data_IF_007437850086
#
_entry.id   IF_007437850086
#
_cell.length_a   1.000
_cell.length_b   1.000
_cell.length_c   1.000
_cell.angle_alpha   90.00
_cell.angle_beta   90.00
_cell.angle_gamma   90.00
#
_symmetry.space_group_name_H-M   'P 1'
#
loop_
_entity.id
_entity.type
_entity.pdbx_description
1 polymer ?
#
# COMPACT_ATOMS: atom_id res chain seq x y z
N UNK A 1 16.39 6.87 -12.14
CA UNK A 1 16.66 7.08 -10.93
C UNK A 1 15.80 7.15 -9.69
N UNK A 2 16.22 6.62 -9.12
CA UNK A 2 14.74 5.61 -7.95
C UNK A 2 13.56 6.75 -8.03
N UNK A 3 12.18 5.78 -7.37
CA UNK A 3 11.47 6.00 -7.62
C UNK A 3 10.64 5.45 -6.17
N UNK A 4 9.77 6.71 -5.00
CA UNK A 4 9.32 5.72 -3.88
C UNK A 4 7.84 6.26 -4.76
N UNK A 5 6.82 4.95 -4.57
CA UNK A 5 5.50 5.03 -4.41
C UNK A 5 4.82 5.06 -2.80
N UNK A 6 4.03 5.17 -2.68
CA UNK A 6 3.20 5.61 -1.68
C UNK A 6 1.71 5.52 -2.17
N UNK A 7 1.28 4.82 -1.04
CA UNK A 7 0.13 4.10 -1.52
C UNK A 7 -0.81 4.41 -0.07
N UNK A 8 -1.24 5.74 0.31
CA UNK A 8 -2.42 6.36 1.29
C UNK A 8 -3.59 6.33 0.85
N UNK A 9 -3.90 5.43 2.31
CA UNK A 9 -5.30 4.84 2.31
C UNK A 9 -5.57 5.08 4.19
N UNK A 10 -6.47 5.98 3.57
CA UNK A 10 -7.43 6.28 5.65
C UNK A 10 -8.55 5.45 5.26
N UNK A 11 -8.87 4.91 6.16
CA UNK A 11 -9.89 4.00 6.12
C UNK A 11 -11.03 3.95 7.37
N UNK A 12 -11.19 3.59 7.81
CA UNK A 12 -12.79 4.27 8.67
C UNK A 12 -12.06 3.51 10.34
N UNK A 13 -11.91 4.38 11.38
CA UNK A 13 -11.60 4.08 12.56
C UNK A 13 -12.33 3.30 13.30
N UNK A 14 -13.27 3.13 13.21
CA UNK A 14 -14.52 2.25 13.69
C UNK A 14 -14.13 0.65 13.87
N UNK A 15 -13.69 0.40 12.37
CA UNK A 15 -13.35 -0.77 11.88
C UNK A 15 -11.79 -0.70 11.43
N UNK A 16 -10.81 -0.16 12.49
CA UNK A 16 -9.48 -0.45 12.37
C UNK A 16 -8.88 -1.98 12.41
N UNK A 17 -9.18 -2.52 13.74
CA UNK A 17 -9.02 -3.87 13.91
C UNK A 17 -9.33 -4.61 12.70
N UNK A 18 -10.27 -4.73 12.18
CA UNK A 18 -10.44 -5.21 11.04
C UNK A 18 -9.91 -5.08 9.60
N UNK A 19 -9.33 -3.58 9.54
CA UNK A 19 -8.52 -3.61 8.19
C UNK A 19 -7.48 -3.98 8.40
N UNK A 20 -6.71 -3.64 10.02
CA UNK A 20 -5.55 -3.80 10.27
C UNK A 20 -5.16 -5.37 9.86
N UNK A 21 -5.95 -6.48 10.08
CA UNK A 21 -5.79 -7.64 10.56
C UNK A 21 -6.11 -8.05 8.74
N UNK A 22 -6.33 -7.43 8.03
CA UNK A 22 -6.30 -8.01 6.29
C UNK A 22 -4.83 -7.55 5.74
N UNK A 23 -5.09 -5.53 6.31
CA UNK A 23 -3.39 -5.41 5.75
C UNK A 23 -2.39 -6.32 6.53
N UNK A 24 -2.09 -7.07 7.22
CA UNK A 24 -1.48 -7.82 7.73
C UNK A 24 -1.19 -9.20 6.88
N UNK A 25 -2.49 -10.32 6.09
CA UNK A 25 -3.05 -10.68 5.09
C UNK A 25 -2.35 -10.48 4.26
N UNK A 26 -2.15 -8.93 3.31
CA UNK A 26 -1.54 -8.53 2.37
C UNK A 26 -0.22 -8.79 2.25
N UNK A 27 0.32 -8.13 3.85
CA UNK A 27 1.87 -8.43 4.31
C UNK A 27 2.29 -9.91 4.04
N UNK A 28 1.25 -10.77 4.51
CA UNK A 28 1.87 -12.28 4.47
C UNK A 28 2.36 -12.63 3.13
N UNK A 29 0.81 -12.22 2.39
CA UNK A 29 1.36 -12.74 0.53
C UNK A 29 2.50 -11.94 0.01
N UNK A 30 2.85 -10.45 0.33
CA UNK A 30 3.59 -9.83 -0.04
C UNK A 30 5.58 -10.94 0.35
N UNK A 31 5.26 -10.90 1.44
CA UNK A 31 6.45 -11.79 2.20
C UNK A 31 6.37 -13.45 1.36
N UNK A 32 5.25 -14.39 1.06
CA UNK A 32 5.77 -15.50 0.13
C UNK A 32 5.28 -15.60 -1.07
N UNK A 33 5.53 -14.57 -1.39
CA UNK A 33 5.49 -14.09 -3.32
C UNK A 33 6.73 -13.55 -3.36
N UNK A 34 7.48 -14.12 -4.48
CA UNK A 34 9.04 -13.75 -4.92
C UNK A 34 8.48 -12.62 -5.93
N UNK A 35 7.34 -12.60 -6.62
CA UNK A 35 7.12 -11.32 -7.78
C UNK A 35 6.76 -10.19 -6.69
N UNK A 36 6.41 -10.41 -5.44
CA UNK A 36 5.67 -8.86 -5.24
C UNK A 36 6.83 -8.35 -4.47
N UNK A 37 6.34 -6.80 -5.02
CA UNK A 37 7.23 -5.82 -4.10
C UNK A 37 7.67 -5.53 -2.55
N UNK A 38 8.52 -6.04 -1.61
CA UNK A 38 8.49 -5.68 -0.59
C UNK A 38 8.34 -4.17 -0.10
N UNK A 39 6.97 -3.81 0.32
CA UNK A 39 6.84 -2.53 0.91
C UNK A 39 7.07 -2.48 2.75
N UNK A 40 7.27 -0.69 2.71
CA UNK A 40 6.84 -1.23 4.29
C UNK A 40 5.53 -0.43 4.81
N UNK A 41 5.41 -0.23 5.74
CA UNK A 41 3.63 0.57 6.33
C UNK A 41 3.84 1.10 7.13
N UNK A 42 3.27 2.20 7.51
CA UNK A 42 3.55 3.76 7.82
C UNK A 42 2.17 3.91 8.74
N UNK A 43 2.41 4.06 9.96
CA UNK A 43 0.84 4.97 10.22
C UNK A 43 1.46 6.49 11.05
N UNK A 44 0.72 7.24 11.05
CA UNK A 44 0.79 8.55 10.80
C UNK A 44 0.90 8.86 12.60
N UNK A 45 1.42 9.39 12.65
CA UNK A 45 1.49 10.02 14.63
C UNK A 45 1.30 11.82 14.62
N UNK A 46 2.52 12.00 13.40
CA UNK A 46 2.17 13.42 13.53
C UNK A 46 2.53 13.88 11.80
N UNK A 47 1.41 14.27 11.12
CA UNK A 47 1.38 14.37 9.81
C UNK A 47 0.18 15.22 9.46
N UNK A 48 -0.13 15.44 7.98
CA UNK A 48 -0.82 16.14 7.60
C UNK A 48 -2.24 15.23 7.12
N UNK A 49 -1.50 13.42 7.30
CA UNK A 49 -2.48 13.05 7.29
C UNK A 49 -3.00 12.82 8.68
N UNK A 50 -4.58 11.93 8.94
CA UNK A 50 -5.30 11.89 9.65
C UNK A 50 -4.70 10.14 10.25
N UNK A 51 -4.39 10.58 11.63
CA UNK A 51 -3.89 8.65 12.34
C UNK A 51 -4.89 8.11 11.81
N UNK A 52 -6.01 7.64 11.88
CA UNK A 52 -6.34 6.88 10.23
C UNK A 52 -6.05 6.29 9.43
N UNK A 53 -5.38 6.63 9.17
CA UNK A 53 -4.30 6.14 7.93
C UNK A 53 -3.22 5.07 7.64
N UNK A 54 -3.63 4.37 7.14
CA UNK A 54 -2.24 3.35 6.23
C UNK A 54 -1.27 3.89 4.96
N UNK A 55 0.09 3.97 5.64
CA UNK A 55 0.67 3.92 3.87
C UNK A 55 1.35 3.28 3.70
N UNK A 56 1.40 2.35 2.12
CA UNK A 56 2.08 1.35 1.81
C UNK A 56 3.23 2.34 1.77
N UNK A 57 4.69 2.30 1.46
CA UNK A 57 5.49 2.96 0.42
C UNK A 57 6.58 2.01 0.00
N UNK A 58 6.95 1.97 -1.04
CA UNK A 58 8.02 1.22 -1.69
C UNK A 58 8.62 1.93 -2.39
N UNK A 59 10.16 1.98 -2.61
CA UNK A 59 11.23 2.04 -3.43
C UNK A 59 11.19 1.09 -5.06
N UNK A 60 10.74 1.82 -6.18
CA UNK A 60 11.25 1.17 -7.42
C UNK A 60 12.89 1.72 -8.07
N UNK A 61 13.12 1.04 -9.11
CA UNK A 61 14.49 1.49 -10.38
C UNK A 61 13.44 2.77 -10.79
N UNK A 62 12.36 2.83 -10.95
CA UNK A 62 12.10 3.89 -11.80
C UNK A 62 10.33 3.73 -11.96
N UNK A 63 9.85 4.46 -12.47
CA UNK A 63 8.64 5.10 -12.44
C UNK A 63 7.82 3.82 -13.43
N UNK A 64 7.96 3.16 -14.03
CA UNK A 64 7.98 2.19 -15.22
C UNK A 64 7.77 1.19 -14.57
N UNK A 65 8.77 0.52 -13.68
CA UNK A 65 8.95 -0.65 -12.61
C UNK A 65 7.91 -0.42 -11.20
N UNK A 66 7.43 1.10 -10.93
CA UNK A 66 6.11 1.47 -9.98
C UNK A 66 4.82 1.20 -10.37
N UNK A 67 4.48 1.52 -11.51
CA UNK A 67 3.45 1.09 -12.32
C UNK A 67 3.31 -0.30 -12.97
N UNK A 68 4.41 -0.76 -13.05
CA UNK A 68 4.37 -2.26 -13.22
C UNK A 68 3.68 -3.32 -12.20
N UNK A 69 4.22 -2.81 -11.11
CA UNK A 69 3.72 -3.07 -9.23
C UNK A 69 2.35 -3.18 -9.49
N UNK A 70 1.62 -2.30 -9.49
CA UNK A 70 0.23 -1.42 -9.54
C UNK A 70 -0.85 -2.56 -10.94
N UNK A 71 -0.19 -2.82 -11.85
CA UNK A 71 -0.60 -3.88 -12.79
C UNK A 71 -1.05 -5.39 -12.34
N UNK A 72 0.42 -5.45 -11.55
CA UNK A 72 0.23 -6.78 -10.96
C UNK A 72 -0.49 -6.80 -9.84
N UNK A 73 -0.73 -6.42 -9.25
CA UNK A 73 -1.97 -5.60 -8.11
C UNK A 73 -3.30 -6.26 -8.68
N UNK A 74 -3.50 -5.24 -9.48
CA UNK A 74 -5.06 -5.41 -10.41
C UNK A 74 -5.52 -7.15 -11.05
N UNK A 75 -4.16 -7.75 -11.14
CA UNK A 75 -4.05 -8.92 -11.92
C UNK A 75 -4.17 -10.21 -11.02
N UNK A 76 -4.20 -10.12 -9.66
CA UNK A 76 -3.72 -11.42 -8.79
C UNK A 76 -5.01 -11.81 -7.99
N UNK A 77 -5.39 -13.03 -7.98
CA UNK A 77 -6.26 -13.69 -7.32
C UNK A 77 -6.57 -13.49 -5.87
N UNK A 78 -5.54 -13.90 -5.46
CA UNK A 78 -5.09 -13.86 -4.31
C UNK A 78 -5.54 -12.11 -3.21
N UNK A 79 -4.71 -11.50 -3.87
CA UNK A 79 -4.72 -10.02 -4.10
C UNK A 79 -6.42 -9.40 -3.96
N UNK A 80 -6.88 -9.53 -4.84
CA UNK A 80 -8.16 -9.02 -5.18
C UNK A 80 -9.38 -10.20 -3.99
N UNK A 81 -8.74 -11.12 -3.91
CA UNK A 81 -10.12 -11.84 -2.66
C UNK A 81 -9.62 -10.69 -1.48
N UNK A 82 -8.59 -10.48 -1.02
CA UNK A 82 -8.32 -9.61 0.33
C UNK A 82 -8.86 -8.09 -0.08
N UNK A 83 -8.48 -7.63 -1.49
CA UNK A 83 -9.24 -6.22 -1.86
C UNK A 83 -10.52 -5.97 -1.42
N UNK A 84 -11.16 -7.10 -2.04
CA UNK A 84 -12.19 -6.92 -1.75
C UNK A 84 -13.01 -6.76 -0.52
N UNK A 85 -12.56 -7.77 0.55
CA UNK A 85 -12.65 -8.17 1.57
C UNK A 85 -12.46 -6.40 2.79
N UNK A 86 -11.23 -5.84 1.91
CA UNK A 86 -11.09 -4.46 2.54
C UNK A 86 -11.75 -3.50 2.37
N UNK A 87 -12.20 -3.44 1.39
CA UNK A 87 -12.32 -2.12 0.63
C UNK A 87 -13.70 -1.42 0.92
N UNK A 88 -14.68 -2.41 2.14
CA UNK A 88 -16.18 -1.58 2.91
C UNK A 88 -15.18 -0.45 3.57
N UNK A 89 -13.81 -0.79 4.29
CA UNK A 89 -13.42 0.01 5.28
C UNK A 89 -12.46 1.30 4.34
N UNK A 90 -12.27 1.40 3.32
CA UNK A 90 -11.86 2.62 2.94
C UNK A 90 -13.05 3.73 3.09
N UNK A 91 -12.12 4.70 3.42
CA UNK A 91 -12.66 6.46 3.05
C UNK A 91 -12.01 7.13 1.86
N UNK A 92 -10.85 6.93 1.75
CA UNK A 92 -10.00 7.47 0.64
C UNK A 92 -8.69 6.68 0.45
N UNK A 93 -8.56 6.63 -0.83
CA UNK A 93 -7.51 6.03 -1.31
C UNK A 93 -6.48 6.95 -2.32
N UNK A 94 -5.35 7.31 -2.54
CA UNK A 94 -4.61 7.97 -3.31
C UNK A 94 -3.32 7.19 -3.17
N UNK A 95 -2.33 7.18 -4.64
CA UNK A 95 -1.59 7.22 -4.84
C UNK A 95 -0.23 7.98 -4.98
N UNK A 96 0.72 8.15 -4.60
CA UNK A 96 1.41 9.38 -5.05
C UNK A 96 3.20 8.42 -5.72
N UNK A 97 3.65 9.39 -6.25
CA UNK A 97 4.76 8.78 -6.71
C UNK A 97 5.96 10.05 -6.26
N UNK A 98 7.07 9.91 -6.06
CA UNK A 98 8.23 10.27 -5.82
C UNK A 98 8.94 10.64 -6.56
N UNK A 99 10.22 11.28 -7.09
CA UNK A 99 11.26 10.90 -7.42
C UNK A 99 12.63 11.40 -5.98
N UNK A 100 13.38 10.14 -6.04
CA UNK A 100 14.43 9.91 -5.29
C UNK A 100 15.90 10.84 -5.70
N UNK A 101 15.82 12.00 -4.93
CA UNK A 101 17.25 12.61 -5.29
C UNK A 101 18.22 12.38 -4.52
N UNK A 102 19.56 12.61 -5.19
CA UNK A 102 20.58 11.68 -5.30
C UNK A 102 21.58 12.76 -4.08
N UNK A 103 21.09 13.61 -3.13
CA UNK A 103 21.85 14.13 -2.87
C UNK A 103 20.85 14.64 -0.70
#
# INVERSE_FOLDING_TARGET
MSVTMRIIQQFDPAHEADFMGLEKEFAELEKRRPDYPKGRRLQPISSAEPCHTLIWECEFADLEAARAALHLFEGDAEHDALAEKQSPYFRRVRIEFYENLGF
#
